data_IF_148558508871
#
_entry.id   IF_148558508871
#
_cell.length_a   1.000
_cell.length_b   1.000
_cell.length_c   1.000
_cell.angle_alpha   90.00
_cell.angle_beta   90.00
_cell.angle_gamma   90.00
#
_symmetry.space_group_name_H-M   'P 1'
#
loop_
_entity.id
_entity.type
_entity.pdbx_description
1 polymer ?
#
# COMPACT_ATOMS: atom_id res chain seq x y z
N UNK A 1 15.11 -7.34 -16.58
CA UNK A 1 16.19 -7.41 -17.25
C UNK A 1 17.71 -7.68 -16.88
N UNK A 2 18.08 -6.42 -16.32
CA UNK A 2 19.60 -6.81 -16.34
C UNK A 2 20.46 -7.71 -14.96
N UNK A 3 19.69 -8.14 -13.98
CA UNK A 3 19.99 -8.71 -13.59
C UNK A 3 20.29 -10.53 -13.63
N UNK A 4 19.29 -11.11 -14.63
CA UNK A 4 19.56 -12.24 -15.19
C UNK A 4 20.79 -12.33 -16.32
N UNK A 5 20.70 -11.39 -16.77
CA UNK A 5 21.93 -10.95 -18.15
C UNK A 5 23.53 -10.76 -16.89
N UNK A 6 23.43 -10.00 -15.87
CA UNK A 6 24.84 -10.35 -14.97
C UNK A 6 25.04 -11.52 -14.48
N UNK A 7 23.97 -12.22 -14.25
CA UNK A 7 24.35 -13.76 -13.52
C UNK A 7 24.99 -14.28 -14.54
N UNK A 8 23.96 -14.41 -16.05
CA UNK A 8 24.89 -15.17 -16.97
C UNK A 8 26.23 -14.65 -17.90
N UNK A 9 26.30 -13.57 -17.53
CA UNK A 9 28.20 -13.16 -17.64
C UNK A 9 28.90 -13.57 -16.41
N UNK A 10 28.51 -13.46 -15.68
CA UNK A 10 29.31 -14.04 -14.14
C UNK A 10 29.76 -16.18 -14.50
N UNK A 11 28.60 -16.20 -14.86
CA UNK A 11 29.05 -18.04 -15.29
C UNK A 11 29.59 -18.02 -16.62
N UNK A 12 29.57 -17.41 -17.86
CA UNK A 12 30.53 -17.31 -18.52
C UNK A 12 32.02 -16.52 -18.36
N UNK A 13 32.52 -17.00 -17.01
CA UNK A 13 33.80 -16.05 -16.53
C UNK A 13 33.98 -14.56 -17.16
N UNK A 14 33.35 -13.73 -17.05
CA UNK A 14 33.30 -12.65 -17.05
C UNK A 14 34.01 -12.19 -15.72
N UNK A 15 34.94 -10.79 -15.83
CA UNK A 15 35.11 -10.02 -13.88
C UNK A 15 33.88 -9.58 -13.91
N UNK A 16 34.07 -9.55 -12.45
CA UNK A 16 32.76 -8.41 -12.07
C UNK A 16 33.01 -6.60 -12.48
N UNK A 17 33.86 -6.48 -12.78
CA UNK A 17 34.72 -5.13 -13.20
C UNK A 17 33.79 -5.00 -14.84
N UNK A 18 34.15 -6.02 -15.75
CA UNK A 18 33.81 -5.73 -17.25
C UNK A 18 32.18 -5.88 -16.93
N UNK A 19 31.65 -7.04 -16.41
CA UNK A 19 30.47 -6.79 -15.84
C UNK A 19 29.47 -5.75 -15.52
N UNK A 20 30.50 -4.41 -14.85
CA UNK A 20 30.32 -3.36 -14.04
C UNK A 20 30.08 -2.57 -15.57
N UNK A 21 31.16 -2.51 -16.23
CA UNK A 21 31.12 -1.66 -17.47
C UNK A 21 29.91 -1.64 -18.43
N UNK A 22 30.04 -3.50 -18.88
CA UNK A 22 28.62 -3.51 -19.79
C UNK A 22 27.64 -3.18 -19.51
N UNK A 23 27.21 -3.36 -18.19
CA UNK A 23 25.63 -2.99 -17.53
C UNK A 23 24.98 -1.79 -16.70
N UNK A 24 26.10 -0.99 -16.85
CA UNK A 24 26.01 -0.09 -15.68
C UNK A 24 25.39 0.46 -14.43
N UNK A 25 25.94 -0.93 -13.85
CA UNK A 25 25.88 -1.69 -12.33
C UNK A 25 26.73 -1.77 -11.35
N UNK A 26 26.51 -1.16 -9.96
CA UNK A 26 27.80 -1.70 -9.39
C UNK A 26 27.85 -3.41 -8.68
N UNK A 27 29.10 -3.31 -8.43
CA UNK A 27 29.85 -4.62 -7.72
C UNK A 27 28.57 -5.29 -7.32
N UNK A 28 28.40 -4.56 -5.73
CA UNK A 28 27.21 -5.01 -4.95
C UNK A 28 26.30 -5.23 -5.60
N UNK A 29 25.54 -5.19 -6.97
CA UNK A 29 24.40 -5.31 -7.17
C UNK A 29 24.65 -6.81 -7.78
N UNK A 30 25.92 -6.98 -8.70
CA UNK A 30 26.72 -8.38 -9.51
C UNK A 30 26.47 -9.39 -8.03
N UNK A 31 27.22 -8.86 -7.19
CA UNK A 31 27.34 -10.32 -6.08
C UNK A 31 25.88 -10.70 -5.60
N UNK A 32 24.93 -9.59 -5.07
CA UNK A 32 23.59 -9.66 -4.56
C UNK A 32 23.04 -10.35 -6.09
N UNK A 33 22.99 -9.75 -6.87
CA UNK A 33 21.92 -10.70 -7.92
C UNK A 33 22.78 -12.45 -7.82
N UNK A 34 24.17 -12.58 -7.63
CA UNK A 34 24.57 -13.91 -7.70
C UNK A 34 24.28 -14.66 -6.79
N UNK A 35 24.27 -14.00 -5.39
CA UNK A 35 23.68 -14.76 -4.25
C UNK A 35 22.12 -15.17 -4.68
N UNK A 36 21.36 -14.21 -4.75
CA UNK A 36 19.81 -14.34 -4.79
C UNK A 36 19.59 -15.49 -5.95
N UNK A 37 20.00 -15.72 -7.24
CA UNK A 37 20.30 -16.91 -7.91
C UNK A 37 21.03 -18.53 -7.31
N UNK A 38 21.66 -18.29 -6.75
CA UNK A 38 22.04 -19.76 -5.71
C UNK A 38 21.38 -20.04 -4.69
N UNK A 39 20.92 -19.38 -4.31
CA UNK A 39 19.58 -19.33 -3.06
C UNK A 39 18.57 -19.62 -3.75
N UNK A 40 17.96 -18.91 -4.44
CA UNK A 40 16.74 -19.30 -5.05
C UNK A 40 16.24 -19.29 -6.56
N UNK A 41 17.17 -19.54 -7.09
CA UNK A 41 17.20 -19.75 -8.88
C UNK A 41 16.69 -18.90 -9.46
N UNK A 42 16.08 -18.99 -10.67
CA UNK A 42 15.15 -17.71 -11.56
C UNK A 42 14.13 -17.31 -10.69
N UNK A 43 13.97 -17.51 -9.41
CA UNK A 43 12.99 -16.88 -8.77
C UNK A 43 13.44 -15.73 -7.97
N UNK A 44 14.73 -15.93 -7.56
CA UNK A 44 15.92 -14.75 -6.78
C UNK A 44 16.06 -13.31 -8.05
N UNK A 45 15.81 -13.71 -9.28
CA UNK A 45 16.33 -12.72 -10.10
C UNK A 45 15.16 -11.83 -10.52
N UNK A 46 13.48 -12.54 -10.38
CA UNK A 46 12.61 -11.93 -9.83
C UNK A 46 12.31 -10.67 -9.41
N UNK A 47 11.67 -9.81 -9.96
CA UNK A 47 11.53 -8.77 -9.41
C UNK A 47 10.50 -8.92 -8.01
N UNK A 48 10.50 -9.31 -6.72
CA UNK A 48 10.28 -9.27 -5.68
C UNK A 48 9.71 -8.56 -4.75
N UNK A 49 9.88 -7.30 -5.75
CA UNK A 49 8.32 -6.34 -5.49
C UNK A 49 7.59 -6.56 -5.71
N UNK A 50 6.35 -7.16 -4.83
CA UNK A 50 4.90 -7.30 -4.52
C UNK A 50 4.85 -5.38 -4.34
N UNK A 51 4.45 -5.10 -5.19
CA UNK A 51 4.12 -3.67 -5.37
C UNK A 51 3.06 -3.88 -4.21
N UNK A 52 2.95 -2.18 -3.27
CA UNK A 52 1.54 -1.97 -2.26
C UNK A 52 0.50 -2.71 -2.83
N UNK A 53 0.21 -3.23 -1.80
CA UNK A 53 -1.33 -4.06 -2.47
C UNK A 53 -2.48 -2.78 -2.57
N UNK A 54 -2.70 -2.09 -3.18
CA UNK A 54 -3.62 -0.68 -3.58
C UNK A 54 -4.84 -1.37 -3.60
N UNK A 55 -5.29 -2.62 -3.49
CA UNK A 55 -6.75 -3.19 -3.14
C UNK A 55 -6.84 -4.11 -2.61
N UNK A 56 -8.02 -4.28 -1.39
CA UNK A 56 -8.62 -5.50 -0.86
C UNK A 56 -9.13 -6.35 -1.76
N UNK A 57 -8.42 -7.95 -1.51
CA UNK A 57 -9.10 -8.74 -2.14
C UNK A 57 -10.60 -9.10 -2.16
N UNK A 58 -11.32 -10.05 -2.80
CA UNK A 58 -12.77 -9.56 -2.64
C UNK A 58 -13.26 -10.68 -1.58
N UNK A 59 -12.75 -11.56 -0.87
CA UNK A 59 -12.62 -12.12 0.78
C UNK A 59 -12.56 -10.52 1.40
N UNK A 60 -11.55 -9.94 1.77
CA UNK A 60 -11.13 -8.88 2.88
C UNK A 60 -12.17 -7.90 2.50
N UNK A 61 -12.64 -7.41 1.13
CA UNK A 61 -13.71 -6.73 1.00
C UNK A 61 -14.92 -7.36 1.34
N UNK A 62 -15.47 -8.74 1.68
CA UNK A 62 -16.69 -8.54 1.63
C UNK A 62 -16.39 -8.93 3.68
N UNK A 63 -15.54 -9.14 4.32
CA UNK A 63 -15.30 -8.63 5.73
C UNK A 63 -15.39 -7.16 6.16
N UNK A 64 -15.01 -6.47 5.35
CA UNK A 64 -15.05 -5.32 5.59
C UNK A 64 -16.05 -4.35 5.01
N UNK A 65 -17.11 -4.72 4.26
CA UNK A 65 -18.27 -4.25 3.95
C UNK A 65 -19.41 -5.04 5.07
N UNK A 66 -19.52 -6.11 5.80
CA UNK A 66 -19.95 -6.80 6.68
C UNK A 66 -19.44 -6.07 8.20
N UNK A 67 -18.19 -5.53 8.11
CA UNK A 67 -17.75 -5.01 9.20
C UNK A 67 -18.46 -3.93 9.53
N UNK A 68 -18.44 -2.71 7.84
CA UNK A 68 -18.82 -1.54 8.04
C UNK A 68 -20.73 -1.56 8.10
N UNK A 69 -21.75 -2.41 8.03
CA UNK A 69 -22.78 -3.17 7.70
C UNK A 69 -23.05 -2.95 9.68
N UNK A 70 -22.24 -3.16 10.41
CA UNK A 70 -22.56 -3.49 11.63
C UNK A 70 -22.99 -2.20 12.67
N UNK A 71 -22.43 -0.55 12.16
CA UNK A 71 -22.61 0.49 12.47
C UNK A 71 -23.28 1.42 11.16
N UNK A 72 -23.91 2.06 11.67
CA UNK A 72 -24.88 3.24 11.18
C UNK A 72 -23.63 4.76 10.16
N UNK A 73 -23.07 4.76 11.44
CA UNK A 73 -22.29 6.03 11.48
C UNK A 73 -20.69 6.22 11.70
N UNK A 74 -19.68 5.89 10.43
CA UNK A 74 -18.59 5.91 10.40
C UNK A 74 -17.92 6.82 10.17
N UNK A 75 -16.61 7.25 10.46
CA UNK A 75 -15.55 8.01 10.29
C UNK A 75 -14.60 7.42 8.97
N UNK A 76 -14.06 8.20 8.31
CA UNK A 76 -13.15 7.86 7.88
C UNK A 76 -11.96 7.30 7.56
N UNK A 77 -11.53 8.08 9.03
CA UNK A 77 -10.32 7.83 9.77
C UNK A 77 -10.51 6.42 10.39
N UNK A 78 -11.29 6.27 11.14
CA UNK A 78 -11.89 4.71 11.37
C UNK A 78 -11.23 3.83 10.44
N UNK A 79 -12.26 3.80 9.38
CA UNK A 79 -11.73 2.93 8.07
C UNK A 79 -10.34 2.71 7.42
N UNK A 80 -9.70 3.85 7.20
CA UNK A 80 -8.30 3.89 7.01
C UNK A 80 -7.36 3.26 7.91
N UNK A 81 -7.26 3.25 9.64
CA UNK A 81 -7.14 2.46 10.55
C UNK A 81 -7.43 1.03 10.26
N UNK A 82 -8.56 0.92 10.30
CA UNK A 82 -8.90 -0.44 10.20
C UNK A 82 -7.98 -1.71 8.86
N UNK A 83 -7.85 -0.32 7.99
CA UNK A 83 -7.39 -1.09 6.52
C UNK A 83 -5.88 -0.79 7.04
N UNK A 84 -5.19 -0.08 7.14
CA UNK A 84 -3.90 -0.09 7.30
C UNK A 84 -3.20 -1.04 8.59
N UNK A 85 -4.11 -1.36 9.37
CA UNK A 85 -3.77 -2.45 10.38
C UNK A 85 -4.19 -3.93 10.12
N UNK A 86 -4.90 -4.29 9.89
CA UNK A 86 -5.26 -5.45 9.39
C UNK A 86 -5.01 -5.86 7.82
N UNK A 87 -4.56 -5.18 6.88
CA UNK A 87 -4.62 -5.44 5.48
C UNK A 87 -3.77 -4.94 5.14
N UNK A 88 -3.01 -4.08 5.77
CA UNK A 88 -1.32 -3.25 5.23
C UNK A 88 -2.23 -2.35 4.11
N UNK A 89 -3.41 -2.06 3.75
CA UNK A 89 -3.74 -1.70 2.35
C UNK A 89 -3.78 -0.32 2.93
N UNK A 90 -3.39 0.79 1.82
CA UNK A 90 -3.67 2.25 1.74
C UNK A 90 -3.89 3.01 0.80
N UNK A 91 -4.71 3.06 0.26
CA UNK A 91 -5.27 4.02 -0.60
C UNK A 91 -4.73 5.42 -1.02
N UNK A 92 -4.17 5.79 -2.09
CA UNK A 92 -3.37 7.04 -2.10
C UNK A 92 -5.03 8.31 -2.81
N UNK A 93 -6.29 7.38 -2.56
CA UNK A 93 -7.24 8.27 -2.90
C UNK A 93 -8.11 8.26 -2.24
N UNK A 94 -8.77 9.03 -1.31
CA UNK A 94 -9.56 9.03 -0.59
C UNK A 94 -10.88 9.16 -1.35
N UNK A 95 -11.43 8.70 -2.82
CA UNK A 95 -12.31 8.37 -3.33
C UNK A 95 -12.22 6.87 -2.95
N UNK A 96 -11.36 6.30 -3.40
CA UNK A 96 -11.40 4.70 -2.96
C UNK A 96 -12.05 4.27 -1.74
N UNK A 97 -12.03 5.08 -0.62
CA UNK A 97 -12.73 4.74 0.36
C UNK A 97 -13.94 4.85 0.26
N UNK A 98 -14.57 6.09 0.22
CA UNK A 98 -15.97 6.23 -0.85
C UNK A 98 -16.47 5.15 -1.05
N UNK A 99 -16.02 4.77 -2.17
CA UNK A 99 -16.08 3.30 -2.83
C UNK A 99 -16.78 2.21 -2.03
N UNK A 100 -15.96 1.85 -1.44
CA UNK A 100 -16.41 0.94 0.07
C UNK A 100 -17.33 1.65 0.11
N UNK A 101 -17.99 2.73 1.24
CA UNK A 101 -18.98 2.94 1.99
C UNK A 101 -20.31 3.04 0.90
N UNK A 102 -19.82 3.22 -0.50
CA UNK A 102 -21.05 3.24 -1.20
C UNK A 102 -21.48 1.85 -1.29
N UNK A 103 -20.60 0.50 -1.39
CA UNK A 103 -21.09 -0.69 -1.79
C UNK A 103 -21.28 -1.44 -0.36
N UNK A 104 -21.40 -0.09 0.58
CA UNK A 104 -21.76 -1.05 1.83
C UNK A 104 -23.32 -0.38 2.10
N UNK A 105 -23.88 0.05 1.04
CA UNK A 105 -25.18 0.96 1.12
C UNK A 105 -24.98 2.39 2.50
N UNK A 106 -23.83 2.72 2.62
CA UNK A 106 -23.61 3.92 3.77
C UNK A 106 -23.55 5.11 2.70
N UNK A 107 -24.55 5.96 2.61
CA UNK A 107 -24.62 7.06 1.87
C UNK A 107 -23.63 8.10 2.39
N UNK A 108 -22.50 8.43 2.22
CA UNK A 108 -21.37 9.35 2.87
C UNK A 108 -21.94 10.61 2.40
N UNK A 109 -22.82 11.49 2.84
CA UNK A 109 -23.18 12.74 2.49
C UNK A 109 -22.11 13.53 3.22
N UNK A 110 -21.17 14.54 2.88
CA UNK A 110 -21.12 15.46 2.83
C UNK A 110 -21.82 16.37 3.33
N UNK A 111 -21.31 17.07 4.91
CA UNK A 111 -21.74 18.13 6.03
C UNK A 111 -21.48 19.38 5.42
N UNK A 112 -22.56 19.53 4.21
CA UNK A 112 -22.81 20.94 3.63
C UNK A 112 -23.19 21.42 4.76
N UNK A 113 -22.66 23.05 5.18
CA UNK A 113 -23.16 23.49 6.17
C UNK A 113 -24.81 23.93 6.23
N UNK A 114 -25.33 23.42 7.36
CA UNK A 114 -26.94 22.99 7.64
C UNK A 114 -27.60 24.31 6.90
N UNK A 115 -29.02 24.26 6.37
CA UNK A 115 -29.80 25.18 6.59
C UNK A 115 -31.03 24.44 7.63
N UNK A 116 -31.65 25.32 8.60
CA UNK A 116 -31.61 24.85 9.57
C UNK A 116 -33.22 24.37 9.48
N UNK A 117 -34.18 23.90 8.38
CA UNK A 117 -35.17 23.40 8.28
C UNK A 117 -35.21 21.38 7.65
N UNK A 118 -33.82 21.04 7.85
CA UNK A 118 -33.86 19.78 7.03
C UNK A 118 -33.15 19.15 7.99
N UNK A 119 -33.50 18.41 9.01
CA UNK A 119 -32.99 17.66 9.70
C UNK A 119 -34.13 16.25 9.93
N UNK A 120 -33.38 15.14 9.44
CA UNK A 120 -33.98 13.87 9.59
C UNK A 120 -32.27 12.80 9.17
N UNK A 121 -31.63 12.58 10.38
CA UNK A 121 -31.27 11.21 10.72
C UNK A 121 -30.02 11.00 10.77
N UNK A 122 -28.86 11.64 9.90
CA UNK A 122 -27.47 10.89 10.17
C UNK A 122 -26.21 11.94 10.52
N UNK A 123 -26.70 13.13 11.26
CA UNK A 123 -25.36 14.37 11.14
C UNK A 123 -26.15 15.05 12.68
N UNK A 124 -25.17 14.10 13.41
CA UNK A 124 -24.23 15.22 14.98
C UNK A 124 -23.23 13.72 15.31
N UNK A 125 -22.26 14.13 15.55
CA UNK A 125 -21.59 15.99 15.96
C UNK A 125 -20.21 16.22 15.96
N UNK A 126 -20.21 16.99 15.34
CA UNK A 126 -18.54 17.62 15.37
C UNK A 126 -17.61 17.49 16.58
N UNK A 127 -16.57 17.08 16.77
CA UNK A 127 -15.93 16.18 17.67
C UNK A 127 -14.15 16.30 17.24
N UNK A 128 -13.71 16.98 18.01
CA UNK A 128 -12.27 17.74 17.73
C UNK A 128 -11.62 17.05 16.49
N UNK A 129 -10.96 17.81 15.98
CA UNK A 129 -9.95 18.03 14.62
C UNK A 129 -8.69 17.74 15.30
N UNK A 130 -9.12 16.05 14.72
CA UNK A 130 -7.52 14.85 14.86
C UNK A 130 -6.67 15.43 13.55
N UNK A 131 -5.93 16.60 13.89
CA UNK A 131 -4.37 17.25 14.02
C UNK A 131 -3.55 16.47 13.57
N UNK A 132 -3.59 14.93 13.12
CA UNK A 132 -1.83 14.85 12.86
C UNK A 132 -1.97 13.62 12.80
N UNK A 133 -2.32 12.64 11.48
CA UNK A 133 -1.96 11.34 11.70
C UNK A 133 -0.72 11.05 9.71
N UNK A 134 -0.88 11.60 9.28
CA UNK A 134 0.03 11.73 7.86
C UNK A 134 1.28 11.62 8.29
N UNK A 135 1.74 12.59 9.66
CA UNK A 135 3.52 12.54 9.55
C UNK A 135 3.83 11.20 9.97
N UNK A 136 3.25 10.75 10.83
CA UNK A 136 3.98 9.40 11.64
C UNK A 136 4.44 8.23 10.30
N UNK A 137 3.72 7.43 9.42
CA UNK A 137 3.74 6.92 8.36
C UNK A 137 5.46 6.74 7.30
N UNK A 138 5.58 8.59 7.25
CA UNK A 138 6.93 8.83 6.58
C UNK A 138 7.74 8.88 7.79
N UNK A 139 7.69 9.01 9.34
CA UNK A 139 8.76 9.03 9.82
C UNK A 139 9.47 7.04 9.84
N UNK A 140 8.74 6.07 9.75
CA UNK A 140 8.96 4.66 9.93
C UNK A 140 9.58 4.26 8.56
N UNK A 141 9.76 5.22 7.83
CA UNK A 141 10.37 4.78 6.20
C UNK A 141 11.80 5.48 6.25
N UNK A 142 11.98 6.53 7.11
CA UNK A 142 13.77 7.16 7.23
C UNK A 142 14.44 6.49 8.77
N UNK A 143 13.68 5.88 9.27
CA UNK A 143 14.77 5.09 10.13
C UNK A 143 15.24 3.71 10.19
N UNK A 144 15.04 2.70 9.29
CA UNK A 144 15.08 1.80 8.37
C UNK A 144 16.38 1.72 7.25
N UNK A 145 17.02 3.27 7.37
CA UNK A 145 18.34 2.95 6.59
C UNK A 145 19.75 3.20 7.05
#
# INVERSE_FOLDING_TARGET
>A
MRKALAVKLVYQGYKYEEIQTILDVSLGSITSWKQAYEEYGISGLGLNHKGRKSYLSAQQREEVLSWLQTKECWELGELEYKLAFEYDVTYESKRSYYDLFDAAGISWKKTTSLNPKESRGCCCGKKKRLKHYWQAIRRKSKQES
#
